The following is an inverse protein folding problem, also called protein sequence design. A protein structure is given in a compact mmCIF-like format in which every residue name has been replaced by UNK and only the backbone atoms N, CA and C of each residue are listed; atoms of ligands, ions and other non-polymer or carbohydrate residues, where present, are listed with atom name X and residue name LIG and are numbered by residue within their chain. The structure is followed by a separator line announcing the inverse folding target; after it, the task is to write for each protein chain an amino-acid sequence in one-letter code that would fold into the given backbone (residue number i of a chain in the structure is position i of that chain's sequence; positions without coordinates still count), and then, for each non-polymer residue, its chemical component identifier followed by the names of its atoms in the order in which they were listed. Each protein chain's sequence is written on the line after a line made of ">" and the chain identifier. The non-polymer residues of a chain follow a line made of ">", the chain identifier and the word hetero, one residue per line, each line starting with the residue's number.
data_IF_670086939316
#
_entry.id   IF_670086939316
#
_cell.length_a   1.000
_cell.length_b   1.000
_cell.length_c   1.000
_cell.angle_alpha   90.00
_cell.angle_beta   90.00
_cell.angle_gamma   90.00
#
_symmetry.space_group_name_H-M   'P 1'
#
loop_
_entity.id
_entity.type
_entity.pdbx_description
1 polymer ?
#
# COMPACT_ATOMS: atom_id res chain seq x y z
N UNK A 1 -40.41 -15.49 22.07
CA UNK A 1 -41.03 -16.23 21.41
C UNK A 1 -40.42 -16.93 20.41
N UNK A 2 -41.14 -18.27 21.27
CA UNK A 2 -41.25 -20.28 20.62
C UNK A 2 -39.80 -20.57 19.52
N UNK A 3 -39.38 -21.40 20.31
CA UNK A 3 -38.70 -22.53 20.03
C UNK A 3 -39.68 -23.74 19.97
N UNK A 4 -39.66 -24.64 18.62
CA UNK A 4 -40.68 -25.63 18.55
C UNK A 4 -40.33 -26.59 19.45
N UNK A 5 -41.18 -26.90 20.18
CA UNK A 5 -41.11 -27.97 20.94
C UNK A 5 -41.57 -29.20 20.15
N UNK A 6 -40.68 -30.28 19.99
CA UNK A 6 -41.23 -31.33 19.37
C UNK A 6 -41.09 -32.83 20.07
N UNK A 7 -42.62 -33.00 20.42
CA UNK A 7 -42.62 -34.14 21.57
C UNK A 7 -42.80 -35.42 20.62
N UNK A 8 -41.96 -36.56 20.99
CA UNK A 8 -41.57 -37.75 20.36
C UNK A 8 -43.07 -38.78 20.80
N UNK A 9 -43.24 -39.10 19.37
CA UNK A 9 -44.15 -39.95 19.17
C UNK A 9 -43.91 -41.38 19.95
N UNK A 10 -44.83 -41.72 20.60
CA UNK A 10 -44.76 -43.17 21.01
C UNK A 10 -45.83 -44.44 20.41
N UNK A 11 -44.75 -45.14 19.99
CA UNK A 11 -45.11 -46.88 19.41
C UNK A 11 -44.92 -47.59 20.45
N UNK A 12 -45.30 -48.60 20.46
CA UNK A 12 -46.06 -49.47 21.56
C UNK A 12 -44.51 -50.65 22.01
N UNK A 13 -44.20 -50.02 23.84
CA UNK A 13 -43.91 -51.14 24.65
C UNK A 13 -43.86 -52.70 24.28
N UNK A 14 -43.13 -53.41 22.96
CA UNK A 14 -43.08 -54.52 23.40
C UNK A 14 -42.46 -54.96 24.78
N UNK A 15 -43.29 -55.57 25.88
CA UNK A 15 -43.14 -55.78 27.12
C UNK A 15 -41.69 -57.49 26.93
N UNK A 16 -40.28 -56.91 26.37
CA UNK A 16 -39.20 -57.86 26.71
C UNK A 16 -39.21 -58.13 28.47
N UNK A 17 -39.45 -59.09 28.75
CA UNK A 17 -39.46 -59.68 30.18
C UNK A 17 -37.93 -59.09 30.30
N UNK A 18 -37.84 -58.03 31.67
CA UNK A 18 -36.47 -57.87 32.76
C UNK A 18 -36.41 -59.51 33.37
N UNK A 19 -36.06 -59.88 32.92
CA UNK A 19 -35.47 -60.55 33.73
C UNK A 19 -33.86 -59.98 34.19
N UNK A 20 -34.57 -59.83 36.30
CA UNK A 20 -33.63 -58.58 36.72
C UNK A 20 -32.26 -59.66 36.80
N UNK A 21 -31.44 -59.26 36.03
CA UNK A 21 -29.94 -60.05 35.96
C UNK A 21 -28.94 -59.33 37.00
N UNK A 22 -29.12 -60.61 37.97
CA UNK A 22 -28.34 -60.75 39.08
C UNK A 22 -27.62 -59.61 39.35
N UNK A 23 -27.27 -59.01 39.74
CA UNK A 23 -26.27 -57.90 40.65
C UNK A 23 -24.73 -58.83 40.13
N UNK A 24 -24.79 -59.89 40.64
CA UNK A 24 -23.48 -60.70 40.18
C UNK A 24 -23.62 -60.93 38.62
N UNK A 25 -24.51 -61.41 38.02
CA UNK A 25 -24.42 -61.61 36.75
C UNK A 25 -23.75 -60.23 35.53
N UNK A 26 -24.19 -59.31 36.12
CA UNK A 26 -23.35 -57.74 35.76
C UNK A 26 -22.18 -57.58 36.07
N UNK A 27 -21.81 -58.24 37.39
CA UNK A 27 -19.93 -57.94 37.90
C UNK A 27 -19.22 -59.39 37.24
N UNK A 28 -20.70 -60.40 36.70
CA UNK A 28 -19.72 -61.39 35.84
C UNK A 28 -19.20 -61.00 34.39
N UNK A 29 -19.94 -60.34 34.04
CA UNK A 29 -19.57 -59.32 32.35
C UNK A 29 -18.49 -59.29 32.20
N UNK A 30 -17.08 -59.62 31.15
CA UNK A 30 -15.98 -58.93 31.33
C UNK A 30 -16.48 -57.61 30.62
N UNK A 31 -15.90 -56.34 31.07
CA UNK A 31 -16.06 -55.31 30.09
C UNK A 31 -15.23 -55.09 29.01
N UNK A 32 -15.38 -54.61 27.78
CA UNK A 32 -14.78 -55.24 26.73
C UNK A 32 -13.32 -53.98 26.73
N UNK A 33 -11.94 -54.54 26.91
CA UNK A 33 -11.11 -53.75 26.85
C UNK A 33 -11.24 -52.06 26.17
N UNK A 34 -10.57 -50.95 27.20
CA UNK A 34 -10.58 -50.21 26.46
C UNK A 34 -8.98 -49.81 25.48
N UNK A 35 -9.66 -49.69 24.39
CA UNK A 35 -8.37 -49.29 23.52
C UNK A 35 -7.70 -47.39 23.92
N UNK A 36 -7.66 -47.03 24.73
CA UNK A 36 -7.10 -45.46 24.98
C UNK A 36 -6.49 -45.13 23.85
N UNK A 37 -5.73 -45.84 22.61
CA UNK A 37 -4.30 -45.33 21.94
C UNK A 37 -5.19 -44.89 20.68
N UNK A 38 -6.36 -45.83 20.35
CA UNK A 38 -7.52 -45.47 19.27
C UNK A 38 -8.68 -44.77 19.76
N UNK A 39 -8.78 -44.07 20.54
CA UNK A 39 -9.75 -43.31 20.74
C UNK A 39 -9.19 -41.74 21.79
N UNK A 40 -8.25 -41.98 22.34
CA UNK A 40 -7.55 -40.67 22.82
C UNK A 40 -6.24 -40.07 22.37
N UNK A 41 -5.63 -41.30 22.21
CA UNK A 41 -3.72 -40.70 21.73
C UNK A 41 -3.87 -40.27 20.54
N UNK A 42 -4.78 -41.05 19.47
CA UNK A 42 -4.50 -40.75 18.23
C UNK A 42 -4.78 -39.91 17.30
N UNK A 43 -6.71 -39.58 18.08
CA UNK A 43 -7.13 -38.14 17.92
C UNK A 43 -6.32 -37.06 18.17
N UNK A 44 -5.99 -36.85 19.40
CA UNK A 44 -4.82 -35.92 19.65
C UNK A 44 -3.14 -35.70 19.10
N UNK A 45 -2.39 -36.67 18.61
CA UNK A 45 -1.67 -36.80 17.93
C UNK A 45 -2.02 -36.30 16.56
N UNK A 46 -3.35 -36.36 16.01
CA UNK A 46 -3.74 -36.21 14.86
C UNK A 46 -4.29 -34.49 14.60
N UNK A 47 -5.19 -34.29 16.11
CA UNK A 47 -5.00 -32.50 16.12
C UNK A 47 -3.72 -31.66 16.10
N UNK A 48 -3.02 -31.84 16.77
CA UNK A 48 -1.40 -31.90 17.21
C UNK A 48 -0.72 -31.38 15.72
N UNK A 49 -0.92 -32.27 14.68
CA UNK A 49 -0.74 -32.26 13.61
C UNK A 49 -0.87 -30.95 12.81
N UNK A 50 -2.33 -31.36 12.88
CA UNK A 50 -3.58 -30.58 12.31
C UNK A 50 -2.54 -28.55 12.26
N UNK A 51 -3.15 -28.71 13.67
CA UNK A 51 -2.40 -27.32 14.89
C UNK A 51 -1.21 -26.71 13.96
N UNK A 52 0.11 -27.72 13.91
CA UNK A 52 1.31 -27.45 13.11
C UNK A 52 1.44 -27.19 11.65
N UNK A 53 0.60 -27.84 11.07
CA UNK A 53 -0.06 -27.48 9.70
C UNK A 53 -0.64 -25.80 9.45
N UNK A 54 -1.58 -25.92 10.05
CA UNK A 54 -2.22 -24.83 10.23
C UNK A 54 -1.51 -23.28 10.74
N UNK A 55 -0.40 -23.65 11.39
CA UNK A 55 0.45 -22.61 11.70
C UNK A 55 1.28 -22.49 10.91
N UNK A 56 1.86 -23.02 10.36
CA UNK A 56 2.93 -23.01 9.05
C UNK A 56 2.06 -22.58 7.85
N UNK A 57 0.99 -23.16 7.02
CA UNK A 57 0.05 -22.14 6.29
C UNK A 57 0.06 -20.70 6.59
N UNK A 58 -0.78 -20.41 7.87
CA UNK A 58 -0.69 -19.11 8.13
C UNK A 58 0.13 -18.28 8.34
N UNK A 59 1.87 -18.79 8.78
CA UNK A 59 2.71 -18.18 8.88
C UNK A 59 3.19 -17.42 7.40
N UNK A 60 3.16 -18.89 6.60
CA UNK A 60 3.46 -18.31 5.07
C UNK A 60 2.50 -17.63 4.45
N UNK A 61 0.77 -17.45 4.10
CA UNK A 61 0.20 -16.31 3.98
C UNK A 61 0.06 -15.39 4.73
N UNK A 62 1.13 -14.96 5.88
CA UNK A 62 1.38 -13.85 6.39
C UNK A 62 2.49 -13.47 5.60
N UNK A 63 3.71 -14.05 5.37
CA UNK A 63 4.74 -14.02 4.63
C UNK A 63 4.55 -13.01 3.09
N UNK A 64 3.45 -14.11 2.86
CA UNK A 64 3.12 -13.59 1.05
C UNK A 64 2.54 -12.28 1.61
N UNK A 65 1.84 -11.94 2.00
CA UNK A 65 0.97 -10.84 2.25
C UNK A 65 2.04 -9.46 2.61
N UNK A 66 2.78 -9.83 3.49
CA UNK A 66 3.89 -8.85 3.75
C UNK A 66 4.53 -8.10 2.67
N UNK A 67 4.97 -9.55 1.91
CA UNK A 67 5.99 -8.98 0.90
C UNK A 67 5.31 -8.56 -0.25
N UNK A 68 3.93 -8.50 -0.96
CA UNK A 68 3.38 -8.10 -1.91
C UNK A 68 3.03 -6.57 -1.23
N UNK A 69 2.64 -6.36 0.02
CA UNK A 69 2.30 -5.16 0.62
C UNK A 69 4.03 -4.02 0.73
N UNK A 70 4.61 -4.54 0.95
CA UNK A 70 5.88 -4.31 0.85
C UNK A 70 6.46 -3.73 -0.21
N UNK A 71 6.64 -4.56 -1.67
CA UNK A 71 6.69 -4.13 -2.96
C UNK A 71 5.56 -2.96 -3.40
N UNK A 72 4.77 -3.45 -2.91
CA UNK A 72 3.36 -2.59 -3.32
C UNK A 72 3.82 -1.41 -3.09
N UNK A 73 4.09 -0.65 -1.43
CA UNK A 73 4.42 -0.03 -1.14
C UNK A 73 5.95 0.87 -1.55
N UNK A 74 6.96 0.23 -1.76
CA UNK A 74 8.45 0.51 -2.26
C UNK A 74 8.24 1.22 -3.76
N UNK A 75 7.37 0.30 -4.75
CA UNK A 75 7.19 1.20 -5.58
C UNK A 75 6.31 2.57 -6.06
N UNK A 76 5.21 2.34 -5.42
CA UNK A 76 4.40 3.49 -5.08
C UNK A 76 4.88 4.89 -5.04
N UNK A 77 5.72 5.45 -4.10
CA UNK A 77 6.61 6.91 -4.64
C UNK A 77 7.14 7.01 -5.68
N UNK A 78 8.00 6.19 -6.29
CA UNK A 78 8.34 6.28 -7.43
C UNK A 78 7.34 6.87 -8.90
N UNK A 79 6.09 5.95 -8.86
CA UNK A 79 5.59 5.82 -9.56
C UNK A 79 4.62 7.10 -9.69
N UNK A 80 4.22 7.81 -8.13
CA UNK A 80 3.56 8.92 -7.72
C UNK A 80 4.74 9.89 -8.57
N UNK A 81 5.60 10.18 -8.28
CA UNK A 81 6.42 10.95 -7.74
C UNK A 81 6.90 11.14 -9.79
N UNK A 82 7.03 10.01 -10.84
CA UNK A 82 7.05 10.25 -11.91
C UNK A 82 5.74 10.42 -12.70
N UNK A 83 4.73 10.29 -12.13
CA UNK A 83 3.38 10.59 -12.29
C UNK A 83 3.06 12.50 -12.59
N UNK A 84 3.59 12.68 -11.54
CA UNK A 84 3.81 14.57 -10.80
C UNK A 84 4.30 14.75 -11.57
N UNK A 85 5.63 14.37 -11.97
CA UNK A 85 6.76 15.08 -12.62
C UNK A 85 5.85 15.00 -14.46
N UNK A 86 5.39 14.10 -15.18
CA UNK A 86 4.88 14.44 -16.21
C UNK A 86 3.72 15.46 -16.34
N UNK A 87 3.28 15.68 -15.06
CA UNK A 87 2.21 16.36 -15.28
C UNK A 87 2.16 17.19 -15.38
N UNK A 88 3.40 17.82 -14.23
CA UNK A 88 4.23 19.40 -14.26
C UNK A 88 5.06 19.72 -15.74
N UNK A 89 5.71 18.67 -16.24
CA UNK A 89 6.23 18.86 -17.64
C UNK A 89 4.87 19.07 -18.92
N UNK A 90 3.85 18.32 -18.70
CA UNK A 90 3.17 18.94 -19.46
C UNK A 90 2.64 20.38 -19.49
N UNK A 91 2.20 20.30 -17.61
CA UNK A 91 1.95 21.81 -17.89
C UNK A 91 2.92 23.47 -18.12
N UNK A 92 4.09 22.56 -17.99
CA UNK A 92 5.16 23.66 -18.61
C UNK A 92 5.41 23.81 -20.19
N UNK A 93 5.28 22.40 -20.84
CA UNK A 93 5.07 22.58 -22.20
C UNK A 93 3.76 23.40 -22.42
N UNK A 94 2.47 23.44 -22.28
CA UNK A 94 1.62 24.35 -22.13
C UNK A 94 1.50 25.41 -21.80
N UNK A 95 2.28 25.71 -20.64
CA UNK A 95 2.62 26.97 -20.52
C UNK A 95 3.41 27.45 -21.93
N UNK A 96 4.30 27.24 -22.28
CA UNK A 96 5.16 27.56 -23.05
C UNK A 96 4.59 28.10 -24.89
N UNK A 97 3.59 27.16 -24.66
CA UNK A 97 2.83 27.13 -26.25
C UNK A 97 2.31 28.37 -26.23
N UNK A 98 1.26 28.74 -24.78
CA UNK A 98 0.83 29.63 -24.49
C UNK A 98 1.34 30.54 -24.37
N UNK A 99 2.62 30.98 -23.87
CA UNK A 99 3.55 32.09 -24.20
C UNK A 99 3.86 32.44 -25.54
N UNK A 100 4.20 31.55 -26.33
CA UNK A 100 4.80 31.78 -27.35
C UNK A 100 3.19 32.18 -28.43
N UNK A 101 2.52 31.52 -28.33
CA UNK A 101 0.96 32.26 -29.01
C UNK A 101 0.47 34.08 -28.59
N UNK A 102 1.20 33.77 -26.92
CA UNK A 102 0.78 35.34 -26.82
C UNK A 102 2.02 36.22 -27.17
N UNK A 103 2.52 35.69 -27.90
CA UNK A 103 3.97 36.78 -28.43
C UNK A 103 4.83 37.21 -27.54
N UNK A 104 4.38 36.92 -25.77
CA UNK A 104 5.55 37.02 -25.00
C UNK A 104 6.83 36.85 -25.62
N UNK A 105 8.22 37.24 -25.58
CA UNK A 105 8.92 37.00 -25.76
C UNK A 105 9.51 35.91 -24.09
N UNK A 106 9.47 34.76 -24.60
CA UNK A 106 10.40 33.57 -23.81
C UNK A 106 11.07 34.01 -22.66
N UNK A 107 11.23 33.71 -21.82
CA UNK A 107 11.98 33.98 -20.67
C UNK A 107 13.56 34.39 -20.42
N UNK A 108 13.99 33.61 -21.88
CA UNK A 108 15.17 33.66 -22.45
C UNK A 108 15.63 34.95 -22.76
N UNK A 109 14.79 35.26 -23.93
CA UNK A 109 14.38 36.61 -25.01
C UNK A 109 14.11 37.85 -23.73
N UNK A 110 13.33 37.60 -22.35
CA UNK A 110 12.89 38.70 -21.89
C UNK A 110 14.62 39.12 -21.38
N UNK A 111 15.21 37.92 -20.58
CA UNK A 111 16.78 37.87 -20.23
C UNK A 111 17.54 38.65 -21.17
N UNK A 112 17.63 38.68 -22.82
CA UNK A 112 18.30 39.00 -23.25
C UNK A 112 17.71 40.14 -23.14
N UNK A 113 16.28 41.02 -23.66
CA UNK A 113 16.27 42.37 -23.66
C UNK A 113 16.77 42.96 -22.73
N UNK A 114 16.78 42.32 -20.66
CA UNK A 114 17.00 43.43 -20.07
C UNK A 114 18.88 43.32 -20.17
N UNK A 115 19.54 42.18 -20.49
CA UNK A 115 21.17 42.44 -20.71
C UNK A 115 21.19 43.71 -21.66
N UNK A 116 20.86 43.66 -22.79
CA UNK A 116 20.76 44.93 -23.99
C UNK A 116 19.93 46.10 -23.25
N UNK A 117 19.37 46.36 -22.65
CA UNK A 117 18.76 47.80 -22.23
C UNK A 117 20.10 48.13 -20.81
N UNK A 118 20.77 47.20 -20.85
CA UNK A 118 21.10 47.52 -19.40
C UNK A 118 22.63 47.80 -20.35
N UNK A 119 23.66 46.87 -21.03
CA UNK A 119 24.20 47.24 -22.09
C UNK A 119 24.46 49.01 -22.74
N UNK A 120 23.03 49.16 -23.28
CA UNK A 120 22.96 50.25 -23.72
C UNK A 120 22.84 51.79 -22.42
N UNK A 121 22.21 51.72 -21.54
CA UNK A 121 22.46 52.26 -20.25
C UNK A 121 23.86 52.80 -19.88
N UNK A 122 24.36 52.02 -19.77
CA UNK A 122 26.47 51.82 -19.51
C UNK A 122 26.76 52.86 -20.61
N UNK A 123 26.69 52.19 -21.95
CA UNK A 123 27.43 52.94 -22.90
C UNK A 123 27.02 54.21 -22.85
N UNK A 124 25.53 54.32 -22.99
CA UNK A 124 25.30 56.05 -22.70
C UNK A 124 25.94 56.74 -21.18
N UNK A 125 26.15 56.00 -20.36
CA UNK A 125 26.49 57.12 -19.19
C UNK A 125 28.43 56.89 -19.28
N UNK A 126 29.14 56.03 -20.36
CA UNK A 126 30.53 56.04 -20.25
C UNK A 126 30.74 57.34 -21.74
N UNK A 127 29.78 57.23 -22.12
CA UNK A 127 29.30 58.27 -23.37
C UNK A 127 29.72 59.93 -23.09
N UNK A 128 28.53 60.04 -21.86
CA UNK A 128 28.59 61.15 -20.75
C UNK A 128 29.59 61.29 -20.29
N UNK A 129 30.21 60.28 -19.62
CA UNK A 129 31.55 60.35 -18.80
C UNK A 129 32.78 61.29 -19.76
N UNK A 130 33.24 60.36 -20.75
CA UNK A 130 33.60 60.82 -22.04
C UNK A 130 33.58 62.26 -22.07
N UNK A 131 32.30 62.86 -22.37
CA UNK A 131 31.76 64.12 -22.90
C UNK A 131 32.45 65.28 -21.60
N UNK A 132 32.39 64.80 -20.07
CA UNK A 132 32.21 65.72 -19.22
C UNK A 132 33.78 65.71 -18.92
N UNK A 133 34.98 64.82 -19.36
CA UNK A 133 35.88 64.37 -19.15
C UNK A 133 36.67 65.45 -20.12
N UNK A 134 36.31 65.30 -21.58
CA UNK A 134 36.79 66.20 -22.40
C UNK A 134 36.43 67.45 -22.28
N UNK A 135 35.34 68.09 -22.32
CA UNK A 135 34.60 69.39 -21.15
C UNK A 135 35.94 69.84 -19.86
N UNK A 136 36.30 69.01 -19.09
CA UNK A 136 36.99 69.15 -18.02
C UNK A 136 38.31 69.24 -18.10
N UNK A 137 39.11 68.46 -19.03
CA UNK A 137 39.94 68.53 -19.44
C UNK A 137 40.86 69.63 -20.63
N UNK A 138 39.91 70.13 -21.35
CA UNK A 138 39.93 71.43 -22.10
C UNK A 138 40.18 70.35 -24.21
N UNK A 139 40.19 69.58 -23.70
CA UNK A 139 40.54 68.36 -24.89
C UNK A 139 39.47 68.70 -25.97
N UNK A 140 38.85 69.60 -26.49
CA UNK A 140 38.16 69.71 -27.63
C UNK A 140 38.75 68.87 -28.90
N UNK A 141 38.49 68.22 -29.17
CA UNK A 141 39.04 67.18 -30.56
C UNK A 141 38.04 68.45 -31.73
N UNK A 142 38.92 69.20 -32.67
CA UNK A 142 38.82 69.64 -33.78
C UNK A 142 39.04 68.37 -34.64
#
# INVERSE_FOLDING_TARGET
>A
MDLPSSSPRSEPREASKSEKDSATDVVSKSFPPFNHVGMIVQPFDQEVKRDEQFQNELSTMLLELMLDFHAWAAARPSTEAERNAELLEKGINGLLETEKEQGMLSISELLLLLVEKTRQRLNDFVVRIKLALAALTGLTST
#
